data_IF_091192292459
#
_entry.id   IF_091192292459
#
_cell.length_a   1.000
_cell.length_b   1.000
_cell.length_c   1.000
_cell.angle_alpha   90.00
_cell.angle_beta   90.00
_cell.angle_gamma   90.00
#
_symmetry.space_group_name_H-M   'P 1'
#
loop_
_entity.id
_entity.type
_entity.pdbx_description
1 polymer ?
#
# COMPACT_ATOMS: atom_id res chain seq x y z
N UNK A 1 -22.05 -8.83 -13.34
CA UNK A 1 -21.20 -8.21 -12.64
C UNK A 1 -19.93 -9.22 -11.80
N UNK A 2 -18.99 -9.17 -11.88
CA UNK A 2 -18.19 -9.88 -11.20
C UNK A 2 -17.69 -9.64 -9.54
N UNK A 3 -18.36 -8.53 -8.85
CA UNK A 3 -17.87 -8.26 -7.92
C UNK A 3 -18.97 -8.92 -6.80
N UNK A 4 -20.18 -9.14 -6.95
CA UNK A 4 -20.91 -9.35 -5.90
C UNK A 4 -21.63 -10.59 -5.64
N UNK A 5 -20.38 -11.64 -6.00
CA UNK A 5 -21.29 -13.22 -5.49
C UNK A 5 -20.64 -13.91 -4.64
N UNK A 6 -19.01 -13.41 -4.44
CA UNK A 6 -18.75 -14.07 -3.18
C UNK A 6 -17.74 -13.57 -2.62
N UNK A 7 -17.08 -12.54 -1.77
CA UNK A 7 -15.82 -12.28 -0.78
C UNK A 7 -16.39 -11.33 0.05
N UNK A 8 -15.79 -11.56 1.24
CA UNK A 8 -15.23 -11.10 2.27
C UNK A 8 -13.85 -9.79 2.02
N UNK A 9 -14.26 -9.10 1.18
CA UNK A 9 -13.58 -7.85 0.45
C UNK A 9 -13.62 -6.32 1.27
N UNK A 10 -13.37 -6.60 2.21
CA UNK A 10 -12.62 -5.17 2.74
C UNK A 10 -12.38 -3.99 2.51
N UNK A 11 -12.67 -3.30 1.18
CA UNK A 11 -11.64 -2.15 0.54
C UNK A 11 -11.39 -0.93 1.38
N UNK A 12 -10.08 -0.77 1.91
CA UNK A 12 -9.81 -0.15 2.40
C UNK A 12 -9.24 1.14 1.46
N UNK A 13 -9.21 2.39 1.53
CA UNK A 13 -8.40 3.72 0.59
C UNK A 13 -8.60 4.43 1.92
N UNK A 14 -6.77 4.30 2.06
CA UNK A 14 -6.33 5.19 2.90
C UNK A 14 -5.78 6.20 2.38
N UNK A 15 -6.12 7.24 1.88
CA UNK A 15 -5.64 9.08 1.49
C UNK A 15 -5.01 9.87 2.21
N UNK A 16 -3.74 9.64 2.90
CA UNK A 16 -3.06 10.09 3.70
C UNK A 16 -2.03 11.59 3.44
N UNK A 17 -2.34 12.44 4.50
CA UNK A 17 -1.92 14.05 4.23
C UNK A 17 -0.70 13.83 4.00
N UNK A 18 -0.30 14.36 2.64
CA UNK A 18 1.13 14.77 2.29
C UNK A 18 2.03 15.90 3.36
N UNK A 19 1.11 16.29 3.98
CA UNK A 19 1.41 17.84 5.19
C UNK A 19 2.45 17.30 6.31
N UNK A 20 3.27 18.09 6.54
CA UNK A 20 4.34 17.29 7.92
C UNK A 20 3.64 16.82 9.01
N UNK A 21 3.98 15.90 9.27
CA UNK A 21 3.26 15.09 10.85
C UNK A 21 4.21 14.40 11.50
N UNK A 22 3.79 14.27 13.00
CA UNK A 22 4.98 14.26 14.08
C UNK A 22 4.95 13.03 14.58
N UNK A 23 6.03 12.79 14.72
CA UNK A 23 6.92 11.22 15.59
C UNK A 23 5.49 10.46 16.00
N UNK A 24 4.98 11.02 16.40
CA UNK A 24 4.03 10.43 17.80
C UNK A 24 2.48 9.63 16.68
N UNK A 25 2.41 11.16 15.73
CA UNK A 25 1.55 10.80 14.75
C UNK A 25 1.90 9.57 14.03
N UNK A 26 2.64 9.68 13.38
CA UNK A 26 3.23 8.31 12.45
C UNK A 26 3.24 7.07 13.43
N UNK A 27 3.36 6.75 14.38
CA UNK A 27 3.57 5.60 15.37
C UNK A 27 2.31 5.07 15.35
N UNK A 28 1.19 5.75 15.62
CA UNK A 28 0.01 5.82 15.74
C UNK A 28 -0.56 4.92 14.54
N UNK A 29 -0.41 5.45 12.99
CA UNK A 29 -0.68 5.65 11.82
C UNK A 29 -0.04 4.37 11.68
N UNK A 30 1.16 4.07 12.07
CA UNK A 30 1.73 2.69 12.02
C UNK A 30 0.99 1.55 12.33
N UNK A 31 0.49 1.62 13.78
CA UNK A 31 -0.27 0.52 14.28
C UNK A 31 -1.71 0.25 14.27
N UNK A 32 -2.27 1.55 13.22
CA UNK A 32 -3.41 1.16 12.65
C UNK A 32 -3.65 0.54 11.39
N UNK A 33 -2.67 0.94 10.77
CA UNK A 33 -2.52 0.74 9.16
C UNK A 33 -2.31 -1.06 9.38
N UNK A 34 -1.06 -0.81 10.45
CA UNK A 34 -0.55 -2.80 10.30
C UNK A 34 -1.81 -3.54 11.43
N UNK A 35 -2.85 -3.24 11.87
CA UNK A 35 -3.85 -3.66 12.30
C UNK A 35 -4.93 -4.14 11.37
N UNK A 36 -5.11 -2.94 10.05
CA UNK A 36 -5.93 -3.23 8.71
C UNK A 36 -5.34 -4.42 8.29
N UNK A 37 -4.01 -4.56 8.11
CA UNK A 37 -3.14 -4.81 6.94
C UNK A 37 -3.12 -6.29 7.05
N UNK A 38 -2.96 -6.74 9.11
CA UNK A 38 -3.51 -7.92 9.33
C UNK A 38 -4.34 -9.02 9.40
N UNK A 39 -5.65 -7.99 9.26
CA UNK A 39 -6.99 -8.39 8.93
C UNK A 39 -7.04 -9.35 7.44
N UNK A 40 -6.58 -8.70 6.57
CA UNK A 40 -6.62 -8.75 5.02
C UNK A 40 -6.09 -10.46 4.97
N UNK A 41 -6.80 -10.60 3.82
CA UNK A 41 -6.23 -12.29 3.46
C UNK A 41 -5.09 -11.44 2.08
N UNK A 42 -5.81 -10.96 0.94
CA UNK A 42 -4.54 -10.59 0.43
C UNK A 42 -5.01 -9.00 -0.12
N UNK A 43 -3.79 -8.03 -0.63
CA UNK A 43 -3.52 -6.57 -0.75
C UNK A 43 -3.69 -6.13 -1.92
N UNK A 44 -4.39 -5.65 -2.71
CA UNK A 44 -4.32 -4.93 -3.90
C UNK A 44 -3.64 -3.75 -4.06
N UNK A 45 -2.56 -3.46 -4.66
CA UNK A 45 -1.62 -2.54 -4.70
C UNK A 45 -2.29 -1.66 -6.13
N UNK A 46 -2.88 -0.51 -6.30
CA UNK A 46 -3.21 0.06 -7.69
C UNK A 46 -1.72 1.41 -7.95
N UNK A 47 -1.52 1.19 -8.50
CA UNK A 47 -0.34 2.17 -9.78
C UNK A 47 -0.69 3.27 -10.14
N UNK A 48 -0.62 4.27 -10.06
CA UNK A 48 -0.90 5.76 -10.30
C UNK A 48 0.47 6.14 -10.63
N UNK A 49 0.05 7.64 -11.42
CA UNK A 49 1.08 8.20 -11.34
C UNK A 49 2.14 8.66 -10.09
N UNK A 50 1.39 9.05 -8.80
CA UNK A 50 2.08 9.09 -7.58
C UNK A 50 2.54 8.08 -6.82
N UNK A 51 2.06 6.47 -7.02
CA UNK A 51 2.55 5.36 -6.85
C UNK A 51 3.47 5.59 -6.20
N UNK A 52 5.27 5.74 -6.48
CA UNK A 52 6.07 5.95 -5.95
C UNK A 52 7.10 7.32 -5.84
N UNK A 53 6.20 8.24 -5.87
CA UNK A 53 7.04 9.60 -5.26
C UNK A 53 7.14 9.82 -3.85
N UNK A 54 8.31 10.43 -3.92
CA UNK A 54 8.32 10.94 -2.36
C UNK A 54 7.90 12.09 -1.40
N UNK A 55 7.23 11.28 -0.45
CA UNK A 55 6.59 12.15 0.63
C UNK A 55 7.82 13.32 1.52
N UNK A 56 6.94 14.15 1.92
CA UNK A 56 7.62 14.86 3.18
C UNK A 56 7.61 14.04 4.05
N UNK A 57 6.99 13.43 4.56
CA UNK A 57 7.42 12.50 5.94
C UNK A 57 8.18 11.19 5.66
N UNK A 58 8.95 10.91 4.36
CA UNK A 58 9.59 9.78 3.88
C UNK A 58 10.50 9.74 5.22
N UNK A 59 11.58 10.30 5.78
CA UNK A 59 12.58 10.53 7.00
C UNK A 59 11.56 9.23 8.08
N UNK A 60 10.82 9.80 8.27
CA UNK A 60 9.92 9.49 9.41
C UNK A 60 9.27 8.35 9.09
N UNK A 61 8.68 8.05 8.12
CA UNK A 61 7.65 6.42 7.38
C UNK A 61 9.04 5.74 7.29
N UNK A 62 10.03 5.90 7.04
CA UNK A 62 11.13 4.92 7.04
C UNK A 62 11.34 4.12 5.82
N UNK A 63 10.26 5.04 4.67
CA UNK A 63 10.15 4.49 3.47
C UNK A 63 9.56 5.95 2.28
N UNK A 64 9.65 5.49 0.97
CA UNK A 64 9.23 6.28 0.03
C UNK A 64 8.33 7.33 0.21
N UNK A 65 6.93 6.57 0.42
CA UNK A 65 5.89 7.16 0.96
C UNK A 65 5.33 5.75 1.61
N UNK A 66 3.84 6.50 2.01
CA UNK A 66 3.15 5.61 3.19
C UNK A 66 2.38 4.25 1.68
N UNK A 67 2.32 4.01 0.72
CA UNK A 67 2.50 3.12 0.33
C UNK A 67 3.49 2.47 -0.03
N UNK A 68 4.28 2.71 -0.10
CA UNK A 68 5.96 1.71 -0.02
C UNK A 68 5.61 0.69 1.38
N UNK A 69 5.00 2.24 2.19
CA UNK A 69 5.39 1.32 3.40
C UNK A 69 4.41 0.48 3.47
N UNK A 70 3.15 0.55 3.06
CA UNK A 70 2.15 -0.49 3.33
C UNK A 70 2.72 -1.87 2.73
N UNK A 71 2.70 -1.93 1.63
CA UNK A 71 3.60 -2.70 0.76
C UNK A 71 4.41 -3.61 1.61
N UNK A 72 5.42 -3.11 1.83
CA UNK A 72 6.59 -3.32 2.92
C UNK A 72 5.97 -4.55 4.08
N UNK A 73 4.70 -3.94 4.66
CA UNK A 73 4.44 -4.32 5.96
C UNK A 73 3.55 -5.55 5.82
N UNK A 74 2.64 -5.71 4.35
CA UNK A 74 2.05 -6.54 3.89
C UNK A 74 2.90 -7.99 3.72
N UNK A 75 4.24 -7.36 3.19
CA UNK A 75 5.47 -8.48 2.72
C UNK A 75 5.94 -8.84 4.36
N UNK A 76 5.82 -8.22 5.18
CA UNK A 76 6.34 -8.85 6.13
C UNK A 76 5.22 -9.99 7.26
N UNK A 77 3.98 -9.01 6.60
CA UNK A 77 2.84 -10.53 7.34
C UNK A 77 2.46 -11.12 6.80
N UNK A 78 3.34 -11.57 5.37
CA UNK A 78 3.09 -12.69 4.06
C UNK A 78 1.56 -12.56 3.76
N UNK A 79 1.42 -11.77 3.22
CA UNK A 79 0.37 -11.05 2.87
C UNK A 79 0.15 -11.41 1.31
N UNK A 80 -0.91 -11.68 0.89
CA UNK A 80 -0.93 -12.42 -0.74
C UNK A 80 -0.96 -11.11 -1.67
N UNK A 81 0.06 -10.25 -2.25
CA UNK A 81 -0.14 -8.96 -2.89
C UNK A 81 -0.36 -8.78 -4.41
N UNK A 82 -1.43 -8.23 -5.28
CA UNK A 82 -2.09 -8.04 -6.38
C UNK A 82 -1.33 -6.63 -6.75
N UNK A 83 -0.71 -6.63 -7.59
CA UNK A 83 -0.58 -5.04 -8.52
C UNK A 83 -0.78 -5.11 -9.56
N UNK A 84 -1.74 -3.99 -9.29
CA UNK A 84 -2.44 -3.50 -11.03
C UNK A 84 -1.87 -1.84 -11.22
N UNK A 85 -1.17 -1.65 -12.54
CA UNK A 85 -0.65 -0.16 -12.91
C UNK A 85 -2.25 0.35 -13.70
N UNK A 86 -2.34 1.77 -13.44
CA UNK A 86 -3.60 1.92 -14.06
C UNK A 86 -3.02 2.55 -15.75
N UNK A 87 -1.56 2.95 -15.10
CA UNK A 87 -0.85 3.52 -16.47
C UNK A 87 0.57 2.38 -16.81
N UNK A 88 0.66 1.70 -18.20
CA UNK A 88 2.29 0.90 -17.70
C UNK A 88 3.34 1.64 -17.36
N UNK A 89 3.44 2.83 -17.71
CA UNK A 89 4.21 3.64 -17.71
C UNK A 89 4.75 4.21 -16.03
N UNK A 90 3.76 4.16 -15.30
CA UNK A 90 3.87 4.64 -13.89
C UNK A 90 4.71 3.44 -13.27
N UNK A 91 5.50 4.07 -12.62
CA UNK A 91 6.56 3.68 -11.51
C UNK A 91 5.55 2.89 -10.17
N UNK A 92 5.72 1.61 -10.09
CA UNK A 92 4.95 1.16 -8.81
C UNK A 92 6.34 1.42 -7.90
N UNK A 93 5.49 0.80 -6.43
CA UNK A 93 6.20 0.91 -5.26
C UNK A 93 7.55 -0.19 -5.41
N UNK A 94 8.71 0.59 -4.97
CA UNK A 94 9.72 -0.56 -4.64
C UNK A 94 9.95 -1.82 -4.08
N UNK A 95 8.89 -1.70 -3.38
CA UNK A 95 8.50 -3.27 -2.36
C UNK A 95 7.65 -3.53 -3.02
N UNK A 96 7.38 -3.49 -4.70
CA UNK A 96 5.97 -4.19 -4.99
C UNK A 96 7.11 -5.09 -6.31
N UNK A 97 8.21 -4.75 -6.27
CA UNK A 97 9.29 -5.52 -7.28
C UNK A 97 9.77 -6.63 -6.53
N UNK A 98 9.60 -7.90 -7.50
CA UNK A 98 10.42 -8.74 -6.95
C UNK A 98 9.28 -9.66 -5.73
N UNK A 99 8.11 -9.17 -5.48
CA UNK A 99 6.90 -10.05 -5.23
C UNK A 99 6.36 -10.89 -5.82
N UNK A 100 5.61 -11.75 -5.46
CA UNK A 100 5.11 -12.94 -6.69
C UNK A 100 3.44 -11.93 -6.92
N UNK A 101 3.84 -10.78 -7.52
CA UNK A 101 3.18 -9.69 -7.79
C UNK A 101 2.62 -10.44 -9.64
N UNK A 102 1.17 -11.04 -9.62
CA UNK A 102 1.22 -11.15 -10.75
C UNK A 102 0.40 -9.82 -11.27
N UNK A 103 0.63 -8.94 -12.59
CA UNK A 103 0.52 -7.72 -13.18
C UNK A 103 -0.99 -8.08 -13.82
N UNK A 104 -2.11 -7.32 -13.38
CA UNK A 104 -3.08 -6.89 -14.53
C UNK A 104 -3.06 -6.39 -15.84
N UNK A 105 -2.67 -7.08 -16.84
CA UNK A 105 -2.92 -6.09 -17.97
C UNK A 105 -4.77 -6.20 -18.91
#
# INVERSE_FOLDING_TARGET
NAWNEHMECDFSYNDMPSEKISSNNILKLKDELTLKISKCTYVLVIVSEDSNKEDLNSGLIGYKNWQNWEVAKAKELNKKIVGTKVNSMFEPPEELIGSCTSWAR
#
